data_IF_242965358078
#
_entry.id   IF_242965358078
#
_cell.length_a   1.000
_cell.length_b   1.000
_cell.length_c   1.000
_cell.angle_alpha   90.00
_cell.angle_beta   90.00
_cell.angle_gamma   90.00
#
_symmetry.space_group_name_H-M   'P 1'
#
loop_
_entity.id
_entity.type
_entity.pdbx_description
1 polymer ?
#
# COMPACT_ATOMS: atom_id res chain seq x y z
N UNK A 1 5.00 -18.21 -15.30
CA UNK A 1 5.91 -17.31 -14.41
C UNK A 1 7.44 -17.68 -14.27
N UNK A 2 8.03 -17.43 -15.42
CA UNK A 2 9.62 -17.84 -15.46
C UNK A 2 10.48 -17.87 -14.23
N UNK A 3 10.26 -17.59 -12.86
CA UNK A 3 10.53 -17.56 -11.84
C UNK A 3 10.45 -18.66 -10.76
N UNK A 4 9.07 -19.01 -11.35
CA UNK A 4 8.73 -20.32 -10.52
C UNK A 4 9.32 -21.91 -11.92
N UNK A 5 8.52 -21.26 -12.79
CA UNK A 5 9.26 -22.91 -13.65
C UNK A 5 11.40 -22.62 -13.85
N UNK A 6 11.45 -21.68 -13.64
CA UNK A 6 13.09 -21.66 -13.01
C UNK A 6 13.36 -22.61 -12.23
N UNK A 7 12.94 -21.98 -11.05
CA UNK A 7 13.08 -22.55 -9.92
C UNK A 7 12.97 -24.38 -9.56
N UNK A 8 11.74 -24.42 -10.23
CA UNK A 8 11.14 -26.13 -10.43
C UNK A 8 11.78 -26.61 -11.37
N UNK A 9 12.64 -26.39 -12.31
CA UNK A 9 13.32 -27.21 -13.19
C UNK A 9 14.11 -28.55 -12.77
N UNK A 10 13.57 -29.72 -12.98
CA UNK A 10 14.46 -30.62 -12.79
C UNK A 10 15.93 -30.96 -12.75
N UNK A 11 16.18 -30.50 -14.54
CA UNK A 11 17.18 -30.15 -14.77
C UNK A 11 18.36 -29.68 -13.76
N UNK A 12 17.93 -28.44 -13.00
CA UNK A 12 18.53 -27.61 -12.57
C UNK A 12 18.58 -28.26 -10.96
N UNK A 13 17.58 -28.69 -10.79
CA UNK A 13 18.26 -29.52 -9.30
C UNK A 13 17.68 -28.75 -8.33
N UNK A 14 17.47 -27.43 -7.96
CA UNK A 14 17.07 -26.42 -7.49
C UNK A 14 16.00 -26.87 -5.93
N UNK A 15 15.33 -27.75 -6.60
CA UNK A 15 14.37 -27.96 -5.60
C UNK A 15 14.51 -29.59 -5.37
N UNK A 16 14.62 -30.46 -4.35
CA UNK A 16 14.24 -31.59 -4.58
C UNK A 16 13.38 -32.58 -3.04
N UNK A 17 12.74 -33.00 -3.80
CA UNK A 17 11.49 -33.71 -2.25
C UNK A 17 10.70 -32.76 -1.85
N UNK A 18 10.49 -31.39 -2.51
CA UNK A 18 9.82 -30.19 -1.78
C UNK A 18 11.09 -29.33 -0.82
N UNK A 19 12.05 -29.60 -1.20
CA UNK A 19 13.05 -28.84 -0.27
C UNK A 19 14.22 -27.44 -0.90
N UNK A 20 14.43 -26.58 -0.93
CA UNK A 20 15.53 -26.48 -1.32
C UNK A 20 17.00 -26.94 -1.23
N UNK A 21 17.69 -27.23 -2.44
CA UNK A 21 18.86 -27.86 -2.52
C UNK A 21 20.15 -26.96 -1.94
N UNK A 22 21.36 -27.47 -1.74
CA UNK A 22 22.69 -26.60 -1.87
C UNK A 22 23.15 -26.10 -2.92
N UNK A 23 22.60 -26.75 -3.76
CA UNK A 23 22.65 -25.59 -5.39
C UNK A 23 22.07 -24.50 -5.13
N UNK A 24 20.95 -24.32 -4.60
CA UNK A 24 19.78 -23.09 -4.88
C UNK A 24 20.56 -22.24 -3.91
N UNK A 25 21.39 -22.55 -2.82
CA UNK A 25 22.40 -21.75 -1.81
C UNK A 25 23.79 -21.26 -2.36
N UNK A 26 23.90 -22.09 -3.22
CA UNK A 26 25.18 -21.60 -4.12
C UNK A 26 25.10 -20.51 -4.97
N UNK A 27 24.07 -20.46 -5.95
CA UNK A 27 23.17 -19.57 -6.78
C UNK A 27 22.94 -18.32 -5.76
N UNK A 28 22.64 -17.93 -4.79
CA UNK A 28 22.16 -16.68 -4.30
C UNK A 28 23.05 -16.56 -3.52
N UNK A 29 24.58 -16.94 -3.81
CA UNK A 29 25.56 -16.79 -2.64
C UNK A 29 25.33 -17.13 -1.36
N UNK A 30 24.96 -18.04 -0.64
CA UNK A 30 24.62 -18.89 0.60
C UNK A 30 23.62 -18.59 1.38
N UNK A 31 23.47 -19.38 2.51
CA UNK A 31 22.43 -19.73 3.16
C UNK A 31 22.02 -18.66 3.90
N UNK A 32 20.31 -18.70 4.09
CA UNK A 32 19.69 -17.70 4.54
C UNK A 32 19.43 -17.71 5.90
N UNK A 33 19.95 -16.81 6.95
CA UNK A 33 19.38 -17.05 8.42
C UNK A 33 18.12 -16.26 8.91
N UNK A 34 17.90 -15.19 8.26
CA UNK A 34 16.71 -14.74 8.61
C UNK A 34 15.67 -13.76 7.10
N UNK A 35 14.83 -13.91 6.96
CA UNK A 35 13.71 -13.86 5.75
C UNK A 35 12.73 -12.60 6.46
N UNK A 36 12.51 -11.61 5.61
CA UNK A 36 12.03 -10.23 6.09
C UNK A 36 11.66 -10.00 5.13
N UNK A 37 9.94 -9.92 4.82
CA UNK A 37 8.51 -9.96 3.83
C UNK A 37 7.81 -8.65 4.47
N UNK A 38 7.81 -7.82 3.81
CA UNK A 38 7.06 -6.58 3.60
C UNK A 38 5.38 -6.48 3.10
N UNK A 39 4.64 -6.02 3.09
CA UNK A 39 3.70 -5.76 1.90
C UNK A 39 3.22 -7.28 2.19
N UNK A 40 3.47 -8.22 2.99
CA UNK A 40 2.79 -9.87 2.52
C UNK A 40 1.56 -10.14 2.22
N UNK A 41 1.04 -8.95 2.07
CA UNK A 41 -1.14 -9.05 1.40
C UNK A 41 -0.63 -9.04 -0.04
N UNK A 42 -0.04 -8.70 -0.70
CA UNK A 42 0.27 -8.95 -2.04
C UNK A 42 1.11 -9.52 -2.78
N UNK A 43 1.51 -10.66 -1.97
CA UNK A 43 2.05 -11.91 -2.45
C UNK A 43 0.96 -12.75 -2.97
N UNK A 44 1.25 -13.10 -3.64
CA UNK A 44 0.22 -13.90 -5.00
C UNK A 44 1.08 -15.54 -4.49
N UNK A 45 -0.31 -16.41 -4.89
CA UNK A 45 -0.11 -17.88 -4.95
C UNK A 45 1.52 -18.66 -5.11
N UNK A 46 1.71 -18.11 -6.28
CA UNK A 46 2.34 -18.22 -6.62
C UNK A 46 4.24 -18.28 -6.21
N UNK A 47 4.67 -17.16 -6.02
CA UNK A 47 5.16 -16.16 -5.18
C UNK A 47 4.94 -16.84 -3.75
N UNK A 48 3.85 -17.32 -2.97
CA UNK A 48 3.99 -18.42 -1.74
C UNK A 48 4.64 -19.55 -2.01
N UNK A 49 4.50 -20.29 -3.05
CA UNK A 49 4.68 -21.74 -3.16
C UNK A 49 6.87 -21.93 -3.61
N UNK A 50 7.20 -20.49 -3.72
CA UNK A 50 8.65 -20.09 -4.03
C UNK A 50 9.28 -19.30 -2.22
N UNK A 51 8.52 -18.98 -2.17
CA UNK A 51 9.26 -18.28 -0.94
C UNK A 51 8.67 -19.55 0.64
N UNK A 52 7.76 -20.48 0.33
CA UNK A 52 7.55 -21.21 1.69
C UNK A 52 8.69 -22.59 1.58
N UNK A 53 9.27 -22.74 0.37
CA UNK A 53 10.48 -23.05 0.71
C UNK A 53 11.77 -22.88 0.94
N UNK A 54 11.57 -21.60 0.96
CA UNK A 54 12.99 -20.66 1.38
C UNK A 54 12.55 -20.33 2.85
N UNK A 55 11.50 -20.49 3.61
CA UNK A 55 10.92 -20.45 4.86
C UNK A 55 11.60 -21.49 5.60
N UNK A 56 10.93 -22.57 4.98
CA UNK A 56 11.00 -23.84 5.53
C UNK A 56 12.97 -24.24 5.72
N UNK A 57 13.51 -23.61 4.74
CA UNK A 57 14.93 -23.69 5.06
C UNK A 57 15.70 -22.39 5.86
N UNK A 58 15.40 -21.53 6.20
CA UNK A 58 15.21 -20.29 6.91
C UNK A 58 15.31 -20.30 8.82
N UNK A 59 15.96 -19.69 9.45
CA UNK A 59 15.33 -19.70 10.70
C UNK A 59 14.68 -18.61 11.66
N UNK A 60 14.83 -17.78 11.05
CA UNK A 60 13.75 -16.64 11.23
C UNK A 60 12.98 -16.41 10.51
N UNK A 61 12.74 -15.68 10.11
CA UNK A 61 10.95 -15.09 9.47
C UNK A 61 10.12 -14.07 9.85
N UNK A 62 9.70 -12.79 9.26
CA UNK A 62 9.47 -12.26 9.63
C UNK A 62 8.50 -11.51 8.85
N UNK A 63 6.85 -11.52 8.88
CA UNK A 63 6.37 -11.18 7.39
C UNK A 63 4.97 -10.42 8.36
N UNK A 64 5.13 -8.72 7.67
CA UNK A 64 4.97 -7.38 7.86
C UNK A 64 3.71 -6.95 6.64
N UNK A 65 2.50 -7.00 7.19
CA UNK A 65 1.55 -6.54 6.17
C UNK A 65 0.16 -6.31 6.75
N UNK A 66 -0.85 -5.75 6.07
CA UNK A 66 -1.90 -5.33 6.57
C UNK A 66 -3.04 -6.02 5.44
N UNK A 67 -4.13 -6.84 5.87
CA UNK A 67 -5.00 -7.24 5.33
C UNK A 67 -5.91 -6.20 4.46
N UNK A 68 -6.00 -5.31 5.33
CA UNK A 68 -7.00 -3.76 4.31
C UNK A 68 -6.52 -3.23 3.38
N UNK A 69 -5.09 -3.39 3.56
CA UNK A 69 -4.19 -2.38 2.17
C UNK A 69 -4.25 -3.83 1.18
N UNK A 70 -4.59 -4.99 1.26
CA UNK A 70 -5.00 -5.58 -0.21
C UNK A 70 -5.50 -5.40 -1.46
N UNK A 71 -5.23 -4.20 -2.09
CA UNK A 71 -5.46 -3.62 -3.24
C UNK A 71 -4.94 -3.93 -4.57
N UNK A 72 -4.18 -5.38 -4.58
CA UNK A 72 -3.64 -6.19 -6.26
C UNK A 72 -4.01 -7.51 -6.58
N UNK A 73 -5.25 -7.92 -5.72
CA UNK A 73 -6.02 -9.22 -6.17
C UNK A 73 -6.22 -9.77 -7.57
N UNK A 74 -6.32 -8.84 -8.35
CA UNK A 74 -6.47 -8.47 -9.92
C UNK A 74 -5.31 -8.98 -10.51
N UNK A 75 -3.49 -8.48 -9.74
CA UNK A 75 -2.19 -9.78 -10.08
C UNK A 75 -2.20 -10.63 -9.37
N UNK A 76 -2.70 -11.31 -8.67
CA UNK A 76 -3.00 -12.56 -8.07
C UNK A 76 -2.66 -12.78 -6.57
N UNK A 77 -2.61 -11.45 -5.89
CA UNK A 77 -2.56 -11.04 -4.46
C UNK A 77 -3.56 -12.04 -4.08
N UNK A 78 -3.46 -12.63 -2.82
CA UNK A 78 -4.59 -13.59 -2.32
C UNK A 78 -4.75 -13.20 -0.68
N UNK A 79 -5.73 -12.17 -0.36
CA UNK A 79 -5.86 -12.31 0.80
C UNK A 79 -5.67 -12.99 2.21
N UNK A 80 -6.69 -14.37 1.66
CA UNK A 80 -6.87 -15.28 2.53
C UNK A 80 -5.87 -16.40 2.85
N UNK A 81 -4.59 -15.72 1.95
CA UNK A 81 -2.89 -16.46 2.05
C UNK A 81 -2.46 -15.63 3.53
N UNK A 82 -2.43 -14.30 3.93
CA UNK A 82 -2.05 -13.51 5.00
C UNK A 82 -2.61 -13.81 5.93
N UNK A 83 -4.04 -14.38 5.99
CA UNK A 83 -5.11 -14.37 7.26
C UNK A 83 -4.89 -15.56 7.64
N UNK A 84 -4.18 -16.65 6.89
CA UNK A 84 -3.87 -18.00 7.21
C UNK A 84 -2.09 -18.12 7.07
N UNK A 85 -1.64 -17.36 7.29
CA UNK A 85 0.06 -17.12 7.24
C UNK A 85 0.60 -17.51 8.86
N UNK A 86 0.10 -17.07 9.58
CA UNK A 86 -0.24 -17.84 11.29
C UNK A 86 0.10 -19.31 11.56
N UNK A 87 -0.98 -19.92 10.62
CA UNK A 87 -1.04 -21.11 10.97
C UNK A 87 -0.23 -21.83 10.18
N UNK A 88 0.00 -21.12 9.25
CA UNK A 88 0.95 -21.91 7.46
C UNK A 88 2.60 -21.51 8.16
N UNK A 89 2.91 -20.46 8.80
CA UNK A 89 4.45 -20.85 9.28
C UNK A 89 4.40 -21.24 10.86
N UNK A 90 3.41 -21.30 11.53
CA UNK A 90 3.21 -21.24 13.18
C UNK A 90 4.05 -20.47 13.62
N UNK A 91 3.87 -19.09 13.43
CA UNK A 91 4.41 -17.57 13.58
C UNK A 91 3.21 -17.12 15.14
N UNK A 92 4.33 -16.74 15.81
CA UNK A 92 3.39 -15.30 16.96
C UNK A 92 3.25 -14.29 15.99
N UNK A 93 1.71 -13.54 16.24
CA UNK A 93 1.44 -12.72 15.68
C UNK A 93 1.23 -11.21 16.43
N UNK A 94 1.80 -10.27 16.19
CA UNK A 94 1.94 -8.88 17.03
C UNK A 94 1.25 -7.93 16.26
N UNK A 95 0.62 -6.85 16.94
CA UNK A 95 -0.36 -6.08 16.51
C UNK A 95 0.51 -4.32 16.11
N UNK A 96 0.58 -4.05 14.97
CA UNK A 96 1.17 -2.68 15.23
C UNK A 96 0.70 -2.21 15.06
N UNK A 97 0.03 -1.18 16.41
CA UNK A 97 -1.24 -0.21 17.13
C UNK A 97 -0.73 1.14 16.59
N UNK A 98 0.63 1.69 16.34
CA UNK A 98 0.69 3.28 16.61
C UNK A 98 1.64 3.61 15.03
N UNK A 99 0.48 4.55 14.62
CA UNK A 99 1.44 5.39 13.26
C UNK A 99 2.83 6.25 13.89
N UNK A 100 4.06 5.95 13.42
CA UNK A 100 4.79 7.02 13.72
C UNK A 100 5.27 7.73 12.34
N UNK A 101 4.51 7.82 11.26
CA UNK A 101 4.63 8.47 9.99
C UNK A 101 3.59 9.76 9.89
N UNK A 102 2.49 9.82 10.44
CA UNK A 102 1.24 10.76 10.43
C UNK A 102 1.16 11.31 11.82
N UNK A 103 0.83 12.78 11.41
CA UNK A 103 0.28 13.46 12.50
C UNK A 103 -0.93 13.20 13.45
N UNK A 104 -0.86 13.58 14.23
CA UNK A 104 -2.56 13.69 15.20
C UNK A 104 -3.58 13.34 14.35
N UNK A 105 -3.61 14.93 13.92
CA UNK A 105 -5.19 14.99 13.48
C UNK A 105 -5.23 14.27 12.00
N UNK A 106 -4.31 13.84 10.95
CA UNK A 106 -4.40 12.75 10.22
C UNK A 106 -5.22 11.19 10.58
N UNK A 107 -4.29 11.08 12.04
CA UNK A 107 -5.02 9.41 12.49
C UNK A 107 -6.03 9.63 13.05
N UNK A 108 -6.48 11.06 13.78
CA UNK A 108 -7.88 10.85 14.35
C UNK A 108 -8.83 10.77 13.30
N UNK A 109 -8.82 11.62 12.09
CA UNK A 109 -9.42 11.87 11.08
C UNK A 109 -9.94 10.23 10.09
N UNK A 110 -8.69 9.41 10.53
CA UNK A 110 -8.46 8.09 10.06
C UNK A 110 -9.10 7.19 10.62
N UNK A 111 -8.82 7.31 11.72
CA UNK A 111 -9.95 6.45 12.72
C UNK A 111 -11.20 6.82 12.67
N UNK A 112 -11.64 8.05 12.81
CA UNK A 112 -13.36 8.56 12.68
C UNK A 112 -13.77 8.14 11.24
N UNK A 113 -12.98 8.05 10.45
CA UNK A 113 -13.75 7.56 9.11
C UNK A 113 -13.89 6.00 9.60
N UNK A 114 -12.78 5.34 9.60
CA UNK A 114 -12.68 4.06 9.55
C UNK A 114 -13.41 2.98 10.55
N UNK A 115 -13.82 3.60 12.01
CA UNK A 115 -14.44 3.07 13.26
C UNK A 115 -16.25 3.41 12.56
N UNK A 116 -16.37 4.37 12.08
CA UNK A 116 -17.48 4.33 11.47
C UNK A 116 -18.24 3.01 10.31
N UNK A 117 -17.18 2.42 9.72
CA UNK A 117 -17.43 1.46 8.45
C UNK A 117 -17.86 0.05 9.04
N UNK A 118 -19.40 0.09 9.53
CA UNK A 118 -20.06 -0.89 10.39
C UNK A 118 -19.91 -2.58 9.66
N UNK A 119 -19.18 -2.35 8.09
CA UNK A 119 -19.82 -4.12 7.63
C UNK A 119 -18.70 -4.94 7.46
N UNK A 120 -18.34 -5.70 7.56
CA UNK A 120 -16.95 -7.19 8.17
C UNK A 120 -15.62 -6.21 7.97
N UNK A 121 -15.35 -5.04 8.35
CA UNK A 121 -14.64 -4.49 8.54
C UNK A 121 -13.55 -4.55 9.72
N UNK A 122 -13.21 -5.51 10.73
CA UNK A 122 -12.58 -5.47 12.04
C UNK A 122 -11.07 -4.22 11.91
N UNK A 123 -12.01 -3.00 12.16
CA UNK A 123 -10.64 -1.60 12.41
C UNK A 123 -10.91 -1.62 13.79
N UNK A 124 -9.43 -2.22 14.01
CA UNK A 124 -8.61 -1.14 15.47
C UNK A 124 -8.46 0.07 15.06
N UNK A 125 -8.53 1.17 16.14
CA UNK A 125 -8.15 2.23 16.22
C UNK A 125 -6.15 2.33 16.23
N UNK A 126 -5.29 3.02 15.48
CA UNK A 126 -4.23 3.61 15.43
C UNK A 126 -3.88 4.67 15.89
N UNK A 127 -3.09 4.25 16.85
CA UNK A 127 -2.21 5.22 17.91
C UNK A 127 -1.59 6.28 17.06
N UNK A 128 -1.29 7.51 17.56
CA UNK A 128 -0.38 8.34 17.05
C UNK A 128 0.96 8.81 18.01
N UNK A 129 2.02 9.15 17.76
CA UNK A 129 3.13 9.75 18.19
C UNK A 129 2.64 10.81 18.91
N UNK A 130 2.97 10.68 20.59
CA UNK A 130 2.58 11.65 21.41
C UNK A 130 3.93 13.12 21.54
N UNK A 131 5.03 12.75 20.51
CA UNK A 131 6.09 14.02 20.74
C UNK A 131 5.16 15.31 19.79
N UNK A 132 5.45 16.81 20.36
CA UNK A 132 5.28 17.87 20.17
C UNK A 132 4.99 18.12 18.42
N UNK A 133 6.51 17.62 17.95
CA UNK A 133 6.25 17.92 16.53
C UNK A 133 5.44 17.68 16.00
N UNK A 134 4.70 15.96 16.46
CA UNK A 134 3.41 15.42 15.83
C UNK A 134 2.03 15.69 15.87
N UNK A 135 1.85 16.67 17.00
CA UNK A 135 0.80 17.17 17.51
C UNK A 135 -0.17 18.19 16.75
N UNK A 136 0.59 18.88 15.32
CA UNK A 136 0.14 19.84 15.07
C UNK A 136 0.23 19.29 13.10
N UNK A 137 -0.77 18.66 12.87
CA UNK A 137 -1.15 18.28 11.36
C UNK A 137 -2.48 18.93 10.79
N UNK A 138 -2.66 18.82 9.97
CA UNK A 138 -4.24 19.31 9.43
C UNK A 138 -4.72 18.33 8.15
N UNK A 139 -5.87 18.11 8.62
CA UNK A 139 -7.01 17.69 7.82
C UNK A 139 -8.22 17.85 6.97
N UNK A 140 -8.43 18.35 5.74
CA UNK A 140 -9.77 19.02 5.28
C UNK A 140 -10.15 18.41 4.23
N UNK A 141 -11.44 18.08 4.04
CA UNK A 141 -12.11 17.69 3.20
C UNK A 141 -13.23 18.87 2.62
N UNK A 142 -13.43 18.57 1.49
CA UNK A 142 -14.66 19.11 1.05
C UNK A 142 -15.64 18.18 0.08
N UNK A 143 -16.78 18.28 0.62
CA UNK A 143 -18.07 17.75 -0.09
C UNK A 143 -18.77 18.16 -0.75
N UNK A 144 -18.76 17.60 -2.29
CA UNK A 144 -20.13 18.37 -3.00
C UNK A 144 -21.41 17.46 -2.94
N UNK A 145 -22.46 17.61 -3.10
CA UNK A 145 -22.99 16.97 -3.37
C UNK A 145 -23.70 16.83 -4.94
N UNK A 146 -23.46 15.89 -5.52
CA UNK A 146 -24.19 15.82 -6.66
C UNK A 146 -25.50 16.08 -7.26
N UNK A 147 -25.53 16.98 -8.48
CA UNK A 147 -27.43 17.29 -8.31
C UNK A 147 -27.57 16.03 -9.17
N UNK A 148 -28.79 15.40 -8.85
CA UNK A 148 -29.54 14.61 -9.56
C UNK A 148 -30.12 14.48 -10.52
N UNK A 149 -29.82 16.00 -11.12
CA UNK A 149 -30.30 17.29 -12.61
C UNK A 149 -28.91 17.35 -13.38
N UNK A 150 -28.95 16.36 -14.47
CA UNK A 150 -27.73 16.75 -15.12
C UNK A 150 -27.82 18.42 -15.70
N UNK A 151 -27.35 19.26 -14.95
CA UNK A 151 -26.36 20.94 -15.24
C UNK A 151 -25.11 19.80 -16.33
N UNK A 152 -25.39 20.43 -17.20
CA UNK A 152 -24.20 20.25 -17.80
C UNK A 152 -22.90 20.57 -17.74
N UNK A 153 -23.04 21.88 -16.63
CA UNK A 153 -22.23 23.00 -16.86
C UNK A 153 -21.28 22.93 -15.22
N UNK A 154 -21.28 21.63 -14.83
CA UNK A 154 -20.65 21.49 -13.09
C UNK A 154 -19.54 19.95 -13.25
N UNK A 155 -18.38 19.83 -14.08
CA UNK A 155 -17.61 19.04 -14.43
C UNK A 155 -17.20 18.69 -12.55
N UNK A 156 -17.04 17.47 -12.01
CA UNK A 156 -16.59 17.71 -10.10
C UNK A 156 -15.15 17.73 -10.70
N UNK A 157 -14.25 17.24 -11.58
CA UNK A 157 -13.13 17.50 -12.25
C UNK A 157 -12.72 18.59 -12.02
N UNK A 158 -13.44 19.75 -12.69
CA UNK A 158 -12.78 21.09 -12.81
C UNK A 158 -12.98 21.66 -11.31
N UNK A 159 -14.03 21.69 -10.29
CA UNK A 159 -13.90 22.07 -9.38
C UNK A 159 -12.65 22.01 -8.34
N UNK A 160 -12.63 20.62 -8.31
CA UNK A 160 -11.50 19.82 -7.77
C UNK A 160 -10.28 20.72 -8.43
N UNK A 161 -10.07 20.87 -9.64
CA UNK A 161 -8.77 21.50 -9.94
C UNK A 161 -9.21 23.25 -9.19
N UNK A 162 -10.18 23.69 -9.39
CA UNK A 162 -10.10 25.12 -8.86
C UNK A 162 -10.09 25.57 -7.51
N UNK A 163 -10.21 24.43 -6.76
CA UNK A 163 -9.51 24.26 -5.24
C UNK A 163 -8.48 24.09 -5.12
N UNK A 164 -7.98 23.35 -5.65
CA UNK A 164 -6.36 23.00 -5.58
C UNK A 164 -5.21 24.38 -6.37
N UNK A 165 -6.04 24.99 -7.33
CA UNK A 165 -5.27 26.38 -7.54
C UNK A 165 -5.21 27.32 -6.90
N UNK A 166 -6.70 27.43 -5.97
CA UNK A 166 -6.81 28.30 -4.92
C UNK A 166 -5.96 27.50 -3.73
N UNK A 167 -5.55 26.81 -3.24
CA UNK A 167 -4.97 26.07 -1.97
C UNK A 167 -3.34 26.55 -2.67
N UNK A 168 -2.79 26.80 -4.19
CA UNK A 168 -1.46 26.87 -4.40
C UNK A 168 -1.53 28.44 -4.34
N UNK A 169 -2.56 29.02 -4.35
CA UNK A 169 -2.75 30.74 -4.79
C UNK A 169 -2.20 31.28 -3.11
N UNK A 170 -3.23 30.89 -2.46
CA UNK A 170 -3.27 30.92 -1.37
C UNK A 170 -2.14 30.86 0.15
N UNK A 171 -1.04 29.87 -0.49
CA UNK A 171 -0.47 29.38 -0.30
C UNK A 171 -0.40 28.51 0.83
N UNK A 172 -1.65 28.20 1.31
CA UNK A 172 -1.91 27.09 1.65
C UNK A 172 -1.15 25.13 1.33
N UNK A 173 -1.00 25.18 0.19
CA UNK A 173 -0.08 24.44 0.21
C UNK A 173 1.34 24.66 0.25
N UNK A 174 2.41 25.00 0.89
CA UNK A 174 3.67 25.64 1.16
C UNK A 174 4.82 24.79 0.00
N UNK A 175 4.68 23.55 0.33
CA UNK A 175 5.87 23.07 -0.75
C UNK A 175 5.07 21.81 -1.77
N UNK A 176 5.14 22.21 -3.11
CA UNK A 176 4.78 21.46 -4.14
C UNK A 176 5.26 20.55 -4.64
N UNK A 177 6.88 20.73 -4.05
CA UNK A 177 7.51 19.40 -4.04
C UNK A 177 7.68 17.88 -3.28
N UNK A 178 6.16 18.33 -1.87
CA UNK A 178 5.94 17.17 -1.46
C UNK A 178 4.53 16.96 -1.28
N UNK A 179 4.12 17.61 -2.63
CA UNK A 179 2.30 17.40 -2.51
C UNK A 179 2.23 16.23 -3.50
N UNK A 180 1.41 15.41 -3.07
CA UNK A 180 0.84 14.22 -3.74
C UNK A 180 -0.98 14.79 -4.31
N UNK A 181 -0.82 14.36 -5.57
CA UNK A 181 -2.69 13.95 -5.92
C UNK A 181 -2.75 12.93 -6.29
N UNK A 182 -4.03 12.73 -5.91
CA UNK A 182 -4.14 11.21 -6.18
C UNK A 182 -5.28 11.39 -6.71
N UNK A 183 -6.17 10.30 -7.99
CA UNK A 183 -7.27 10.73 -8.82
C UNK A 183 -7.43 8.98 -8.54
N UNK A 184 -8.88 8.96 -9.02
CA UNK A 184 -9.22 7.47 -9.57
C UNK A 184 -9.17 7.04 -10.80
N UNK A 185 -8.79 8.05 -11.79
CA UNK A 185 -8.59 7.30 -12.98
C UNK A 185 -7.41 8.36 -13.60
N UNK A 186 -6.37 7.75 -14.74
CA UNK A 186 -5.13 8.15 -15.20
C UNK A 186 -5.98 9.74 -16.51
N UNK A 187 -6.51 8.97 -16.36
CA UNK A 187 -7.68 10.61 -17.19
C UNK A 187 -7.90 11.78 -16.12
N UNK A 188 -8.20 11.65 -15.19
CA UNK A 188 -8.65 12.60 -14.03
C UNK A 188 -6.72 13.20 -13.80
N UNK A 189 -6.11 12.22 -13.51
CA UNK A 189 -4.59 12.76 -13.49
C UNK A 189 -4.23 13.60 -14.65
N UNK A 190 -4.41 13.02 -15.63
CA UNK A 190 -3.86 14.08 -16.84
C UNK A 190 -4.53 15.25 -17.02
N UNK A 191 -5.65 15.61 -16.68
CA UNK A 191 -6.20 16.80 -16.66
C UNK A 191 -5.51 17.73 -16.19
N UNK A 192 -5.86 17.19 -14.85
CA UNK A 192 -5.06 18.04 -13.54
C UNK A 192 -3.67 18.54 -13.86
N UNK A 193 -2.95 17.58 -14.38
CA UNK A 193 -1.94 17.89 -14.46
C UNK A 193 -2.21 19.20 -15.70
N UNK A 194 -2.39 18.95 -16.44
CA UNK A 194 -2.63 20.03 -17.67
C UNK A 194 -2.65 21.22 -17.34
N UNK A 195 -3.89 21.56 -16.29
CA UNK A 195 -4.02 22.78 -15.72
C UNK A 195 -3.27 23.37 -14.67
N UNK A 196 -2.84 22.39 -13.91
CA UNK A 196 -1.95 22.76 -13.22
C UNK A 196 -0.39 23.19 -13.52
N UNK A 197 0.26 22.66 -14.69
CA UNK A 197 0.97 23.09 -15.85
C UNK A 197 0.90 24.12 -16.29
N UNK A 198 -0.23 24.63 -16.70
CA UNK A 198 -0.36 26.10 -17.70
C UNK A 198 -0.53 27.00 -16.64
N UNK A 199 -0.65 26.83 -15.08
CA UNK A 199 -0.62 27.90 -14.34
C UNK A 199 0.85 27.85 -13.59
N UNK A 200 1.92 27.34 -14.28
CA UNK A 200 3.16 27.13 -13.65
C UNK A 200 3.55 26.46 -12.29
N UNK A 201 2.68 25.61 -11.93
CA UNK A 201 3.00 24.22 -11.07
C UNK A 201 3.73 23.14 -11.72
N UNK A 202 4.90 23.14 -12.06
CA UNK A 202 5.76 22.20 -12.92
C UNK A 202 5.23 20.45 -11.97
N UNK A 203 4.17 19.78 -12.21
CA UNK A 203 3.49 18.85 -11.89
C UNK A 203 3.54 17.77 -12.80
N UNK A 204 4.30 16.53 -12.17
CA UNK A 204 4.64 15.16 -12.98
C UNK A 204 3.94 13.96 -12.44
N UNK A 205 3.29 13.28 -13.57
CA UNK A 205 2.96 12.49 -13.69
C UNK A 205 3.88 10.98 -13.23
N UNK A 206 3.05 10.71 -11.71
CA UNK A 206 3.53 9.11 -11.54
C UNK A 206 3.15 8.05 -12.02
N UNK A 207 3.09 7.19 -12.82
CA UNK A 207 2.62 5.99 -13.38
C UNK A 207 3.20 4.83 -12.33
#
# INVERSE_FOLDING_TARGET
NYTYEFIYNEELSFVKEGKVTDKFFDLIGGRIDTIMIDEFQDTSVLQWKILILMMNATKNIICVGDEKQSIYSWRGGEKQLFEKLENLIDADVEELDRSYRSYKEIMENVNSVFTGIKEDWNYSEVKYRTDEEYQKGYFGYHIKEHPTVKDEDSDPTEKAIENIVEMLKSGEIKNVGNTCIIARTGKQLNEIAERLNKIGADIKILN
#
